data_IF_484168893931
#
_entry.id   IF_484168893931
#
_cell.length_a   1.000
_cell.length_b   1.000
_cell.length_c   1.000
_cell.angle_alpha   90.00
_cell.angle_beta   90.00
_cell.angle_gamma   90.00
#
_symmetry.space_group_name_H-M   'P 1'
#
loop_
_entity.id
_entity.type
_entity.pdbx_description
1 polymer ?
#
# COMPACT_ATOMS: atom_id res chain seq x y z
N UNK A 1 -13.47 10.67 -6.37
CA UNK A 1 -13.92 10.14 -5.45
C UNK A 1 -13.93 8.36 -6.16
N UNK A 2 -13.21 7.51 -5.66
CA UNK A 2 -12.76 6.33 -6.05
C UNK A 2 -13.84 5.44 -6.24
N UNK A 3 -15.25 5.18 -6.75
CA UNK A 3 -16.50 4.45 -7.06
C UNK A 3 -15.97 2.48 -6.81
N UNK A 4 -16.07 1.92 -5.50
CA UNK A 4 -15.71 0.44 -5.70
C UNK A 4 -16.85 0.00 -6.45
N UNK A 5 -16.50 -1.21 -7.20
CA UNK A 5 -17.90 -2.11 -7.68
C UNK A 5 -17.98 -2.71 -6.52
N UNK A 6 -19.32 -3.69 -6.92
CA UNK A 6 -19.57 -5.17 -6.13
C UNK A 6 -18.63 -5.93 -6.12
N UNK A 7 -17.45 -6.70 -7.21
CA UNK A 7 -17.09 -7.60 -7.14
C UNK A 7 -15.63 -7.15 -6.31
N UNK A 8 -15.49 -5.94 -6.42
CA UNK A 8 -13.99 -5.40 -5.42
C UNK A 8 -14.37 -5.23 -3.52
N UNK A 9 -15.74 -5.20 -3.46
CA UNK A 9 -16.00 -4.99 -1.55
C UNK A 9 -16.38 -6.43 -1.78
N UNK A 10 -16.83 -7.36 -2.59
CA UNK A 10 -17.30 -8.62 -2.07
C UNK A 10 -15.76 -9.11 -1.77
N UNK A 11 -15.11 -9.16 -2.90
CA UNK A 11 -13.19 -9.50 -2.22
C UNK A 11 -13.10 -9.05 -1.31
N UNK A 12 -13.03 -7.57 -0.61
CA UNK A 12 -12.85 -7.16 0.09
C UNK A 12 -13.22 -7.63 1.57
N UNK A 13 -14.42 -7.94 1.36
CA UNK A 13 -15.05 -8.24 2.42
C UNK A 13 -14.47 -9.79 3.31
N UNK A 14 -14.60 -10.34 1.97
CA UNK A 14 -13.85 -11.72 2.40
C UNK A 14 -12.38 -11.43 3.29
N UNK A 15 -11.65 -10.83 2.06
CA UNK A 15 -10.25 -10.19 2.81
C UNK A 15 -9.69 -9.70 3.96
N UNK A 16 -10.39 -9.18 4.54
CA UNK A 16 -10.29 -8.42 5.69
C UNK A 16 -11.35 -9.46 6.88
N UNK A 17 -12.32 -10.91 6.33
CA UNK A 17 -12.18 -11.59 7.62
C UNK A 17 -11.13 -12.90 7.86
N UNK A 18 -9.98 -12.71 6.69
CA UNK A 18 -9.28 -13.97 6.78
C UNK A 18 -8.21 -14.32 5.81
N UNK A 19 -8.90 -13.96 4.52
CA UNK A 19 -8.23 -14.22 3.34
C UNK A 19 -6.34 -13.35 3.27
N UNK A 20 -6.49 -12.78 3.92
CA UNK A 20 -5.10 -11.82 3.92
C UNK A 20 -4.23 -12.79 4.93
N UNK A 21 -4.45 -13.22 5.80
CA UNK A 21 -3.38 -14.67 6.06
C UNK A 21 -3.34 -15.82 5.33
N UNK A 22 -4.48 -15.86 4.22
CA UNK A 22 -3.95 -17.09 3.54
C UNK A 22 -2.31 -17.01 3.33
N UNK A 23 -1.07 -18.05 3.00
CA UNK A 23 0.39 -18.11 2.32
C UNK A 23 0.42 -17.61 0.98
N UNK A 24 -0.74 -18.48 0.14
CA UNK A 24 -0.90 -17.73 -0.78
C UNK A 24 -1.39 -16.42 -0.85
N UNK A 25 -2.21 -15.71 -0.75
CA UNK A 25 -2.32 -14.14 -1.00
C UNK A 25 -1.36 -13.55 -0.45
N UNK A 26 -0.50 -13.91 0.72
CA UNK A 26 0.36 -12.89 1.14
C UNK A 26 1.62 -12.94 0.46
N UNK A 27 1.93 -14.24 -0.12
CA UNK A 27 3.21 -14.57 -1.52
C UNK A 27 2.59 -13.04 -2.45
N UNK A 28 1.49 -13.23 -3.17
CA UNK A 28 1.32 -12.93 -3.94
C UNK A 28 1.35 -11.28 -3.96
N UNK A 29 1.19 -10.92 -2.41
CA UNK A 29 1.40 -9.35 -2.15
C UNK A 29 2.37 -9.07 -1.82
N UNK A 30 3.52 -9.76 -1.41
CA UNK A 30 4.87 -9.50 -1.65
C UNK A 30 5.59 -9.26 -3.04
N UNK A 31 5.13 -10.23 -3.75
CA UNK A 31 4.99 -10.03 -5.09
C UNK A 31 5.29 -8.76 -6.02
N UNK A 32 4.17 -8.52 -5.89
CA UNK A 32 2.96 -6.96 -5.83
C UNK A 32 4.00 -6.27 -5.62
N UNK A 33 4.55 -5.99 -4.62
CA UNK A 33 4.50 -4.99 -3.26
C UNK A 33 3.21 -4.34 -3.01
N UNK A 34 2.26 -5.34 -2.53
CA UNK A 34 1.16 -4.33 -1.70
C UNK A 34 -0.10 -4.63 -2.83
N UNK A 35 -1.14 -4.08 -2.93
CA UNK A 35 -2.25 -3.49 -3.68
C UNK A 35 -1.69 -2.53 -4.92
N UNK A 36 -2.29 -2.47 -6.05
CA UNK A 36 -1.86 -1.13 -6.29
C UNK A 36 -3.05 -0.35 -6.15
N UNK A 37 -2.55 1.45 -6.49
CA UNK A 37 -3.30 2.36 -5.41
C UNK A 37 -4.81 2.52 -4.99
N UNK A 38 -5.35 1.56 -6.02
CA UNK A 38 -7.26 1.90 -6.09
C UNK A 38 -7.34 0.47 -4.90
N UNK A 39 -7.04 -0.84 -5.14
CA UNK A 39 -7.46 -1.81 -4.29
C UNK A 39 -6.61 -1.47 -2.89
N UNK A 40 -5.58 -0.59 -2.32
CA UNK A 40 -4.66 -0.57 -1.36
C UNK A 40 -5.98 0.71 -0.71
N UNK A 41 -6.41 1.41 -1.22
CA UNK A 41 -7.35 2.40 -0.95
C UNK A 41 -8.79 1.71 -0.06
N UNK A 42 -9.05 0.96 -1.27
CA UNK A 42 -10.26 0.07 -1.53
C UNK A 42 -10.04 -1.06 -0.23
N UNK A 43 -8.72 -1.46 0.08
CA UNK A 43 -8.76 -2.98 1.39
C UNK A 43 -8.85 -1.59 3.05
N UNK A 44 -8.18 -0.37 3.21
CA UNK A 44 -8.07 0.45 4.16
C UNK A 44 -9.60 1.17 4.14
N UNK A 45 -10.24 1.16 3.47
CA UNK A 45 -11.59 1.84 3.24
C UNK A 45 -12.78 0.72 3.67
N UNK A 46 -12.79 -0.18 3.07
CA UNK A 46 -13.66 -1.24 3.38
C UNK A 46 -13.58 -2.01 4.57
N UNK A 47 -12.46 -2.33 5.25
CA UNK A 47 -11.94 -2.55 6.50
C UNK A 47 -11.91 -1.49 7.58
N UNK A 48 -11.98 -0.12 7.47
CA UNK A 48 -12.32 0.60 8.72
C UNK A 48 -13.71 0.73 8.69
N UNK A 49 -14.04 0.62 7.77
CA UNK A 49 -15.89 0.88 7.38
C UNK A 49 -16.53 -0.25 8.15
N UNK A 50 -16.24 -1.41 7.71
CA UNK A 50 -16.40 -2.30 8.69
C UNK A 50 -16.04 -3.08 10.50
N UNK A 51 -15.19 -2.48 10.21
CA UNK A 51 -14.07 -2.39 11.78
C UNK A 51 -14.32 -1.74 12.90
N UNK A 52 -15.47 -0.24 12.33
CA UNK A 52 -15.16 1.08 12.86
C UNK A 52 -13.33 1.63 12.78
N UNK A 53 -13.06 1.53 12.11
CA UNK A 53 -11.81 2.75 12.20
C UNK A 53 -10.40 1.40 12.37
N UNK A 54 -10.81 0.37 12.94
CA UNK A 54 -9.46 -0.15 13.02
C UNK A 54 -9.15 -1.59 11.82
N UNK A 55 -7.64 -1.02 11.93
CA UNK A 55 -7.34 -0.99 10.24
C UNK A 55 -5.90 -2.84 10.71
N UNK A 56 -6.07 -3.58 10.95
CA UNK A 56 -5.50 -4.77 11.30
C UNK A 56 -4.55 -4.94 10.13
N UNK A 57 -5.35 -5.64 8.98
CA UNK A 57 -4.91 -6.35 7.71
C UNK A 57 -4.07 -5.37 7.18
N UNK A 58 -4.24 -4.63 7.15
CA UNK A 58 -3.68 -3.25 6.40
C UNK A 58 -2.08 -2.77 7.38
N UNK A 59 -2.42 -2.74 8.57
CA UNK A 59 -1.31 -2.74 9.28
C UNK A 59 -0.24 -3.86 9.33
N UNK A 60 -0.56 -4.96 9.63
CA UNK A 60 0.22 -6.25 9.35
C UNK A 60 0.99 -6.44 7.89
N UNK A 61 -0.17 -5.94 6.76
CA UNK A 61 0.71 -5.52 5.62
C UNK A 61 1.73 -4.66 5.74
N UNK A 62 1.32 -3.50 5.73
CA UNK A 62 2.43 -2.13 6.17
C UNK A 62 3.66 -2.88 6.48
N UNK A 63 3.40 -3.39 7.82
CA UNK A 63 4.51 -3.90 8.77
C UNK A 63 5.54 -4.97 7.72
N UNK A 64 4.95 -5.97 7.32
CA UNK A 64 5.63 -6.74 6.74
C UNK A 64 6.37 -6.21 5.38
N UNK A 65 5.77 -5.20 4.35
CA UNK A 65 6.27 -4.71 3.76
C UNK A 65 6.99 -3.47 3.91
N UNK A 66 7.50 -2.92 4.52
CA UNK A 66 8.25 -1.50 5.58
C UNK A 66 9.35 -2.59 6.13
N UNK A 67 9.12 -3.52 6.85
CA UNK A 67 10.44 -4.29 6.99
C UNK A 67 10.76 -4.93 6.09
N UNK A 68 10.53 -5.24 4.94
CA UNK A 68 11.26 -5.61 3.70
C UNK A 68 11.58 -4.86 2.98
N UNK A 69 10.88 -3.72 2.67
CA UNK A 69 12.05 -2.02 1.88
C UNK A 69 13.51 -1.65 3.45
N UNK A 70 13.11 -2.09 4.27
CA UNK A 70 14.26 -1.72 5.43
C UNK A 70 15.16 -2.79 5.10
N UNK A 71 15.09 -4.19 4.92
CA UNK A 71 16.23 -5.10 4.40
C UNK A 71 16.81 -4.94 3.30
N UNK A 72 16.16 -4.48 2.38
CA UNK A 72 16.78 -3.72 1.13
C UNK A 72 17.95 -2.89 1.30
N UNK A 73 17.57 -2.28 1.60
CA UNK A 73 18.59 -0.81 2.23
C UNK A 73 19.87 -1.45 3.21
N UNK A 74 19.93 -2.55 4.15
CA UNK A 74 20.84 -3.03 4.97
C UNK A 74 21.88 -3.98 4.31
N UNK A 75 22.20 -3.64 2.83
CA UNK A 75 22.87 -5.01 2.06
C UNK A 75 23.96 -3.86 2.18
N UNK A 76 25.42 -4.70 2.32
CA UNK A 76 26.66 -3.97 2.22
C UNK A 76 26.97 -4.33 1.20
N UNK A 77 28.49 -3.78 0.61
CA UNK A 77 29.50 -3.52 -0.10
C UNK A 77 29.11 -2.61 -1.32
N UNK A 78 29.77 -3.26 -2.75
CA UNK A 78 29.83 -2.54 -3.66
C UNK A 78 28.62 -3.22 -4.48
N UNK A 79 27.64 -2.33 -4.99
CA UNK A 79 26.73 -2.33 -5.81
C UNK A 79 25.12 -2.07 -5.13
N UNK A 80 25.42 -1.83 -3.43
CA UNK A 80 24.09 -1.96 -2.99
C UNK A 80 22.97 -0.95 -3.00
N UNK A 81 23.28 -0.28 -3.94
CA UNK A 81 22.05 0.48 -4.39
C UNK A 81 21.28 0.14 -5.46
N UNK A 82 21.98 -0.33 -6.68
CA UNK A 82 21.26 -1.07 -7.57
C UNK A 82 20.73 -2.32 -7.00
N UNK A 83 21.15 -3.39 -5.89
CA UNK A 83 20.43 -4.53 -5.18
C UNK A 83 19.25 -4.14 -4.92
N UNK A 84 19.21 -2.77 -3.91
CA UNK A 84 18.28 -1.86 -3.33
C UNK A 84 16.88 -2.11 -4.11
N UNK A 85 17.26 -1.38 -5.23
CA UNK A 85 15.84 -0.85 -6.52
C UNK A 85 15.72 -2.17 -6.82
N UNK A 86 16.68 -3.10 -7.15
CA UNK A 86 16.11 -4.43 -8.20
C UNK A 86 15.18 -4.94 -6.78
N UNK A 87 15.55 -4.90 -5.48
CA UNK A 87 14.62 -5.86 -4.79
C UNK A 87 13.33 -5.12 -4.43
N UNK A 88 13.04 -3.73 -4.29
CA UNK A 88 12.08 -2.52 -4.33
C UNK A 88 11.15 -2.74 -5.88
N UNK A 89 11.83 -3.43 -6.52
CA UNK A 89 11.10 -3.58 -8.10
C UNK A 89 9.45 -4.52 -7.62
N UNK A 90 8.66 -4.53 -8.17
CA UNK A 90 7.16 -5.30 -8.46
C UNK A 90 7.48 -6.26 -9.29
N UNK A 91 7.57 -7.56 -8.95
CA UNK A 91 7.68 -8.65 -9.62
C UNK A 91 6.12 -9.32 -10.07
N UNK A 92 5.09 -9.25 -9.72
CA UNK A 92 4.11 -9.67 -10.45
C UNK A 92 2.74 -8.29 -10.21
N UNK A 93 1.72 -8.70 -10.54
CA UNK A 93 0.81 -7.64 -10.64
C UNK A 93 0.00 -7.44 -9.18
N UNK A 94 -0.64 -6.77 -9.24
CA UNK A 94 -1.56 -6.29 -7.68
C UNK A 94 -2.84 -7.76 -7.86
N UNK A 95 -2.76 -8.96 -6.60
CA UNK A 95 -3.65 -9.59 -6.84
C UNK A 95 -5.29 -9.33 -6.72
N UNK A 96 -5.54 -8.32 -6.59
CA UNK A 96 -6.90 -8.15 -7.23
C UNK A 96 -7.18 -7.90 -8.88
N UNK A 97 -6.24 -7.33 -9.47
CA UNK A 97 -6.24 -7.11 -10.86
C UNK A 97 -6.26 -8.44 -11.09
N UNK A 98 -5.33 -8.92 -10.72
CA UNK A 98 -5.16 -10.89 -11.52
C UNK A 98 -6.18 -11.10 -11.59
N UNK A 99 -6.88 -11.24 -10.31
CA UNK A 99 -8.35 -11.80 -10.40
C UNK A 99 -9.35 -11.20 -11.88
N UNK A 100 -9.08 -9.88 -12.46
CA UNK A 100 -10.19 -8.90 -12.98
C UNK A 100 -11.18 -8.27 -11.98
N UNK A 101 -10.71 -8.14 -10.72
CA UNK A 101 -11.51 -7.60 -9.99
C UNK A 101 -10.97 -5.85 -10.21
N UNK A 102 -11.80 -5.27 -10.65
CA UNK A 102 -11.85 -3.54 -10.91
C UNK A 102 -13.16 -3.10 -11.09
N UNK A 103 -13.21 -1.68 -12.10
CA UNK A 103 -14.50 -0.82 -11.59
C UNK A 103 -15.78 -1.55 -11.97
N UNK A 104 -15.65 -2.54 -12.93
CA UNK A 104 -16.73 -2.87 -13.28
C UNK A 104 -17.18 -4.31 -12.70
N UNK A 105 -16.71 -4.85 -11.95
CA UNK A 105 -16.06 -5.87 -11.61
C UNK A 105 -17.64 -6.68 -10.66
N UNK A 106 -18.51 -7.66 -11.34
CA UNK A 106 -19.65 -8.30 -10.40
C UNK A 106 -19.18 -8.82 -9.42
N UNK A 107 -19.95 -8.92 -8.31
CA UNK A 107 -20.01 -9.59 -6.91
C UNK A 107 -21.14 -10.43 -6.54
N UNK A 108 -21.25 -10.95 -5.36
CA UNK A 108 -22.70 -11.54 -4.99
C UNK A 108 -22.45 -10.76 -3.37
N UNK A 109 -21.75 -9.45 -3.29
CA UNK A 109 -22.27 -8.77 -1.79
C UNK A 109 -23.37 -8.38 -1.85
N UNK A 110 -24.49 -8.29 -0.78
CA UNK A 110 -25.34 -7.41 -0.73
C UNK A 110 -25.68 -6.20 -1.23
N UNK A 111 -26.49 -5.38 -1.05
CA UNK A 111 -26.47 -4.02 -1.50
C UNK A 111 -26.29 -3.21 -0.19
N UNK A 112 -26.53 -3.68 0.91
CA UNK A 112 -26.40 -2.94 2.28
C UNK A 112 -24.49 -3.40 2.73
N UNK A 113 -23.92 -4.47 2.31
CA UNK A 113 -22.93 -4.49 2.26
C UNK A 113 -22.08 -3.61 1.15
N UNK A 114 -22.13 -3.53 -0.35
CA UNK A 114 -21.65 -2.55 -0.58
C UNK A 114 -21.98 -1.51 -0.74
N UNK A 115 -23.10 -0.83 -0.19
CA UNK A 115 -23.29 0.50 0.42
C UNK A 115 -22.14 0.99 1.91
N UNK A 116 -22.00 -0.23 2.72
CA UNK A 116 -21.45 0.26 3.94
C UNK A 116 -19.82 0.01 3.24
N UNK A 117 -19.48 -0.85 2.21
CA UNK A 117 -17.83 -0.95 2.01
C UNK A 117 -17.98 0.49 0.95
N UNK A 118 -18.59 1.34 0.29
CA UNK A 118 -18.26 2.37 0.24
C UNK A 118 -18.45 3.75 0.66
N UNK A 119 -18.81 3.57 1.99
CA UNK A 119 -19.00 4.49 3.31
C UNK A 119 -17.23 5.09 3.71
N UNK A 120 -16.87 6.12 3.33
CA UNK A 120 -15.05 6.40 3.23
C UNK A 120 -15.18 7.67 4.27
N UNK A 121 -16.60 7.89 5.09
CA UNK A 121 -16.56 9.38 6.13
C UNK A 121 -15.34 8.97 7.27
N UNK A 122 -15.53 8.11 7.82
CA UNK A 122 -14.26 7.52 8.69
C UNK A 122 -12.84 7.57 8.30
N UNK A 123 -12.52 7.27 7.39
CA UNK A 123 -11.09 7.23 6.67
C UNK A 123 -10.72 8.82 6.25
N UNK A 124 -11.54 9.15 5.94
CA UNK A 124 -10.77 10.59 5.51
C UNK A 124 -10.97 11.43 6.39
N UNK A 125 -11.99 11.31 7.72
CA UNK A 125 -11.73 12.05 9.24
C UNK A 125 -10.01 11.82 9.65
N UNK A 126 -10.26 10.32 9.77
CA UNK A 126 -8.92 9.72 10.05
C UNK A 126 -7.94 10.48 9.52
N UNK A 127 -7.87 10.52 8.12
CA UNK A 127 -6.44 11.13 7.40
C UNK A 127 -6.66 12.10 7.82
N UNK A 128 -7.58 13.09 8.00
CA UNK A 128 -7.12 14.51 7.86
C UNK A 128 -6.60 14.78 9.35
N UNK A 129 -7.46 14.25 10.34
CA UNK A 129 -6.90 14.03 11.78
C UNK A 129 -5.29 14.03 11.92
N UNK A 130 -4.99 12.93 11.18
CA UNK A 130 -3.19 12.82 11.09
C UNK A 130 -2.47 12.93 10.45
N UNK A 131 -3.03 13.86 9.23
CA UNK A 131 -2.34 14.66 8.07
C UNK A 131 -1.25 15.18 8.48
N UNK A 132 -0.90 15.88 9.82
CA UNK A 132 0.20 16.80 10.19
C UNK A 132 1.17 15.49 10.49
N UNK A 133 0.87 14.55 11.22
CA UNK A 133 2.29 13.40 11.63
C UNK A 133 2.94 13.19 10.49
N UNK A 134 2.25 12.61 9.26
CA UNK A 134 2.86 12.06 8.21
C UNK A 134 3.44 12.84 6.78
N UNK A 135 2.34 14.20 7.04
CA UNK A 135 2.58 14.67 5.76
C UNK A 135 4.14 15.19 5.01
N UNK A 136 5.10 14.90 5.94
CA UNK A 136 6.33 15.29 5.60
C UNK A 136 6.94 14.20 5.34
N UNK A 137 6.48 13.00 5.46
CA UNK A 137 6.80 11.60 4.28
C UNK A 137 6.31 11.42 3.45
N UNK A 138 5.11 12.35 2.81
CA UNK A 138 4.92 11.83 1.10
C UNK A 138 5.91 12.32 0.48
N UNK A 139 5.51 11.40 -0.39
CA UNK A 139 6.68 11.70 -1.39
C UNK A 139 6.59 13.21 -2.63
N UNK A 140 7.87 14.03 -2.41
CA UNK A 140 7.65 15.43 -2.90
C UNK A 140 7.10 15.53 -4.84
N UNK A 141 7.79 14.56 -4.95
CA UNK A 141 6.81 14.03 -6.68
C UNK A 141 5.48 13.95 -6.83
N UNK A 142 4.86 13.38 -5.91
CA UNK A 142 3.61 13.06 -5.70
C UNK A 142 2.83 14.72 -5.11
N UNK A 143 3.72 15.18 -4.82
CA UNK A 143 2.92 16.83 -4.19
C UNK A 143 3.42 17.11 -4.89
N UNK A 144 4.39 17.88 -5.77
CA UNK A 144 4.54 18.22 -7.25
C UNK A 144 5.68 19.39 -6.11
N UNK A 145 6.25 18.68 -4.89
CA UNK A 145 7.03 19.84 -4.41
C UNK A 145 8.82 19.54 -4.40
N UNK A 146 9.51 20.12 -3.73
CA UNK A 146 10.80 20.16 -3.54
C UNK A 146 11.42 18.90 -2.94
N UNK A 147 10.64 18.55 -1.96
CA UNK A 147 10.72 17.47 -0.76
C UNK A 147 11.53 16.30 -0.92
N UNK A 148 12.79 16.04 -0.37
CA UNK A 148 13.29 14.48 -1.36
C UNK A 148 13.09 13.20 -1.18
N UNK A 149 11.95 13.48 -0.38
CA UNK A 149 10.99 12.22 -0.01
C UNK A 149 10.69 11.50 -1.18
N UNK A 150 10.87 9.89 -1.73
CA UNK A 150 10.30 9.56 -2.74
C UNK A 150 9.25 8.08 -1.98
N UNK A 151 8.30 7.83 -2.44
CA UNK A 151 7.71 6.90 -2.88
C UNK A 151 8.06 5.37 -3.62
N UNK A 152 8.17 4.92 -3.10
CA UNK A 152 8.54 3.34 -3.91
C UNK A 152 8.94 3.14 -5.61
N UNK A 153 7.54 3.73 -5.93
CA UNK A 153 7.47 3.77 -7.36
C UNK A 153 8.70 4.54 -7.89
N UNK A 154 8.55 5.79 -7.58
CA UNK A 154 9.45 7.19 -7.81
C UNK A 154 11.09 6.67 -7.35
N UNK A 155 11.00 6.48 -6.47
CA UNK A 155 12.53 5.80 -5.52
C UNK A 155 13.59 4.96 -6.95
N UNK A 156 12.50 3.82 -7.48
CA UNK A 156 12.56 2.84 -8.26
C UNK A 156 13.08 3.60 -9.74
N UNK A 157 12.42 4.60 -9.63
CA UNK A 157 12.55 5.39 -11.66
C UNK A 157 13.58 6.30 -10.86
N UNK A 158 14.33 6.71 -10.52
CA UNK A 158 15.41 7.73 -10.19
C UNK A 158 16.59 7.08 -10.31
N UNK A 159 16.75 5.98 -10.84
CA UNK A 159 17.86 4.88 -10.54
C UNK A 159 19.35 5.50 -11.39
N UNK A 160 19.90 6.88 -10.62
CA UNK A 160 20.94 7.60 -11.52
C UNK A 160 21.86 8.90 -10.55
N UNK A 161 20.39 9.42 -10.23
CA UNK A 161 21.01 10.96 -9.48
C UNK A 161 21.04 10.83 -7.88
N UNK A 162 20.85 9.58 -7.47
CA UNK A 162 19.96 9.68 -5.76
C UNK A 162 21.20 9.15 -4.92
N UNK A 163 22.29 8.96 -4.45
CA UNK A 163 22.74 8.29 -3.65
C UNK A 163 22.53 9.35 -1.93
N UNK A 164 22.32 10.33 -2.40
CA UNK A 164 21.50 11.10 -0.98
C UNK A 164 20.71 10.90 -0.70
N UNK A 165 19.33 10.59 -1.62
CA UNK A 165 17.84 10.63 -1.23
C UNK A 165 18.07 9.12 -0.72
N UNK A 166 18.61 7.96 -1.62
CA UNK A 166 18.64 6.83 -0.04
C UNK A 166 18.88 6.48 1.25
N UNK A 167 19.97 7.45 1.69
CA UNK A 167 20.29 7.34 2.77
C UNK A 167 18.69 8.18 3.79
N UNK A 168 18.77 9.44 3.26
CA UNK A 168 17.51 10.17 3.90
C UNK A 168 16.29 8.96 4.07
N UNK A 169 16.23 8.40 2.70
CA UNK A 169 15.11 7.13 2.70
C UNK A 169 14.96 5.95 3.63
N UNK A 170 16.38 5.71 3.92
CA UNK A 170 16.68 4.39 4.75
C UNK A 170 16.23 5.04 6.53
N UNK A 171 16.88 6.18 6.42
CA UNK A 171 16.51 6.58 7.68
C UNK A 171 15.03 6.88 8.18
N UNK A 172 14.35 7.60 7.66
CA UNK A 172 12.58 7.78 7.56
C UNK A 172 11.93 6.13 7.86
N UNK A 173 12.75 4.97 6.72
CA UNK A 173 12.30 4.02 7.28
C UNK A 173 11.95 3.58 8.88
N UNK A 174 13.48 3.38 8.97
CA UNK A 174 14.32 2.65 10.59
C UNK A 174 12.93 3.67 11.37
N UNK A 175 12.94 5.02 11.09
CA UNK A 175 11.88 6.27 12.47
C UNK A 175 10.81 5.63 12.46
N UNK A 176 9.92 4.60 11.42
CA UNK A 176 8.87 4.01 11.37
C UNK A 176 8.90 2.77 12.39
N UNK A 177 9.45 1.99 12.60
CA UNK A 177 9.65 0.53 12.72
C UNK A 177 10.58 0.58 13.77
#
# INVERSE_FOLDING_TARGET
>A
MMDLSNGEIHYLWWYIQGSIMSPFVREKLRRAWGMCERHAWGAIFVESSFRHGYLHGPSVLYEDLMSRALASFQSRGPGRLPRAIHWLRERGPCPMCEMGLGPHSQGMASSQLVERGKDWSLMRDIALRTLPHWRHMLCGKCLGDDSPVRCRPHLVSETSRARGRHQAHMQLVSEIL
#
